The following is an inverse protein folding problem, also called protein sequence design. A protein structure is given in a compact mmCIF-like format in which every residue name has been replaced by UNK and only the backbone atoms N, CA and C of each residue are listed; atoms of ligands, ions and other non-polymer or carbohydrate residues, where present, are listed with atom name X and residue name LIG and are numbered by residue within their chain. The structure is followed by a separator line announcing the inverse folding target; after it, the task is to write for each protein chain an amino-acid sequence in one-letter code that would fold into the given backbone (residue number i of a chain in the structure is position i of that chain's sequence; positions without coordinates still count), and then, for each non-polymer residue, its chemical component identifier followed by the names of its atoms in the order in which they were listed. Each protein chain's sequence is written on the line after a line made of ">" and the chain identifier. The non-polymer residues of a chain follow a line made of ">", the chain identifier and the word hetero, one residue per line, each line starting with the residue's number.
data_IF_056967880871
#
_entry.id   IF_056967880871
#
_cell.length_a   1.000
_cell.length_b   1.000
_cell.length_c   1.000
_cell.angle_alpha   90.00
_cell.angle_beta   90.00
_cell.angle_gamma   90.00
#
_symmetry.space_group_name_H-M   'P 1'
#
loop_
_entity.id
_entity.type
_entity.pdbx_description
1 polymer ?
#
# COMPACT_ATOMS: atom_id res chain seq x y z
N UNK A 1 13.67 7.23 -28.05
CA UNK A 1 13.83 9.04 -27.87
C UNK A 1 13.90 8.97 -26.42
N UNK A 2 14.53 10.07 -26.43
CA UNK A 2 14.76 10.28 -24.68
C UNK A 2 13.70 10.08 -24.29
N UNK A 3 12.36 10.23 -24.47
CA UNK A 3 10.77 9.96 -23.62
C UNK A 3 10.78 8.40 -23.14
N UNK A 4 11.16 7.87 -24.28
CA UNK A 4 11.45 5.85 -23.71
C UNK A 4 12.03 6.08 -22.77
N UNK A 5 13.12 6.74 -22.47
CA UNK A 5 14.06 6.42 -21.24
C UNK A 5 13.44 7.39 -20.52
N UNK A 6 12.89 8.32 -20.14
CA UNK A 6 11.95 8.97 -19.39
C UNK A 6 11.28 8.01 -18.96
N UNK A 7 10.20 7.50 -19.87
CA UNK A 7 9.29 6.50 -19.34
C UNK A 7 10.05 5.15 -18.44
N UNK A 8 10.88 4.27 -18.93
CA UNK A 8 11.40 3.46 -18.00
C UNK A 8 11.74 3.52 -17.17
N UNK A 9 12.73 4.77 -16.59
CA UNK A 9 13.03 5.28 -15.11
C UNK A 9 11.95 5.43 -14.63
N UNK A 10 10.69 6.19 -15.17
CA UNK A 10 9.24 6.05 -14.26
C UNK A 10 8.75 4.80 -13.90
N UNK A 11 8.93 3.60 -15.03
CA UNK A 11 8.31 2.25 -14.52
C UNK A 11 9.11 1.80 -13.37
N UNK A 12 10.41 1.68 -13.64
CA UNK A 12 11.24 1.02 -12.81
C UNK A 12 10.91 2.08 -11.28
N UNK A 13 11.07 3.53 -10.91
CA UNK A 13 10.59 3.70 -9.93
C UNK A 13 9.45 3.27 -9.11
N UNK A 14 8.19 2.96 -9.88
CA UNK A 14 7.00 2.89 -10.18
C UNK A 14 6.79 1.85 -9.45
N UNK A 15 7.24 0.76 -9.76
CA UNK A 15 7.38 -0.53 -9.54
C UNK A 15 8.33 -0.88 -8.24
N UNK A 16 9.45 -0.28 -7.91
CA UNK A 16 10.28 -0.02 -6.67
C UNK A 16 9.51 0.60 -5.79
N UNK A 17 8.40 1.36 -5.47
CA UNK A 17 7.71 2.07 -5.16
C UNK A 17 6.08 0.75 -4.80
N UNK A 18 5.75 0.25 -5.56
CA UNK A 18 5.16 -0.91 -5.57
C UNK A 18 5.32 -1.83 -4.80
N UNK A 19 6.66 -2.42 -4.76
CA UNK A 19 7.09 -3.95 -4.06
C UNK A 19 7.31 -3.11 -2.76
N UNK A 20 7.96 -2.03 -2.40
CA UNK A 20 7.90 -1.60 -1.11
C UNK A 20 6.73 -1.44 -0.30
N UNK A 21 5.71 -1.05 -1.38
CA UNK A 21 4.71 -0.90 -0.43
C UNK A 21 4.01 -2.36 0.20
N UNK A 22 4.34 -3.24 -0.99
CA UNK A 22 3.55 -4.27 -0.84
C UNK A 22 4.81 -5.20 0.94
N UNK A 23 5.70 -4.97 0.41
CA UNK A 23 6.66 -4.98 1.62
C UNK A 23 6.48 -4.77 2.86
N UNK A 24 5.95 -3.66 2.95
CA UNK A 24 5.42 -2.97 4.30
C UNK A 24 4.22 -2.99 4.63
N UNK A 25 2.83 -3.60 3.86
CA UNK A 25 1.87 -3.80 4.36
C UNK A 25 1.83 -5.52 4.87
N UNK A 26 3.46 -6.03 4.35
CA UNK A 26 3.22 -7.70 4.70
C UNK A 26 3.27 -7.63 6.25
N UNK A 27 4.78 -6.65 6.42
CA UNK A 27 5.31 -6.54 7.72
C UNK A 27 4.03 -6.18 8.85
N UNK A 28 3.48 -5.38 8.68
CA UNK A 28 2.50 -5.20 9.21
C UNK A 28 0.95 -6.03 9.77
N UNK A 29 1.19 -6.67 8.60
CA UNK A 29 -0.10 -7.53 8.62
C UNK A 29 0.53 -8.92 9.51
N UNK A 30 1.62 -9.61 9.33
CA UNK A 30 2.24 -10.03 10.44
C UNK A 30 2.10 -9.69 12.10
N UNK A 31 2.08 -8.36 12.50
CA UNK A 31 1.87 -7.76 13.46
C UNK A 31 0.57 -7.49 14.13
N UNK A 32 -0.64 -7.37 13.13
CA UNK A 32 -1.96 -6.97 13.02
C UNK A 32 -2.44 -8.23 12.42
N UNK A 33 -2.41 -9.63 13.50
CA UNK A 33 -3.10 -10.85 12.87
C UNK A 33 -4.55 -10.35 13.11
N UNK A 34 -5.18 -9.90 13.36
CA UNK A 34 -6.57 -9.78 13.57
C UNK A 34 -7.36 -8.83 12.69
N UNK A 35 -6.25 -7.99 11.86
CA UNK A 35 -7.25 -7.25 10.57
C UNK A 35 -6.89 -8.33 9.79
N UNK A 36 -7.36 -7.62 8.35
CA UNK A 36 -7.19 -8.04 6.99
C UNK A 36 -6.99 -6.69 6.18
N UNK A 37 -5.45 -5.94 6.17
CA UNK A 37 -5.34 -4.91 5.60
C UNK A 37 -4.94 -5.20 4.11
N UNK A 38 -5.06 -6.26 3.37
CA UNK A 38 -5.07 -6.14 1.53
C UNK A 38 -6.60 -5.72 1.77
N UNK A 39 -7.70 -6.72 2.43
CA UNK A 39 -8.90 -6.70 1.63
C UNK A 39 -9.27 -5.24 2.13
N UNK A 40 -8.78 -4.72 3.20
CA UNK A 40 -9.17 -3.25 3.46
C UNK A 40 -8.85 -2.35 2.74
N UNK A 41 -7.27 -2.39 1.90
CA UNK A 41 -6.92 -1.04 0.66
C UNK A 41 -8.51 -1.92 -0.62
N UNK A 42 -8.41 -3.16 -0.86
CA UNK A 42 -9.18 -3.91 -1.86
C UNK A 42 -10.27 -3.14 -1.95
N UNK A 43 -11.07 -3.17 -0.72
CA UNK A 43 -12.81 -2.94 -0.66
C UNK A 43 -13.23 -1.63 -0.32
N UNK A 44 -11.95 -0.97 0.60
CA UNK A 44 -12.69 0.58 1.02
C UNK A 44 -12.36 1.44 0.20
N UNK A 45 -11.25 1.43 -0.68
CA UNK A 45 -10.10 2.16 -1.66
C UNK A 45 -10.04 2.03 -3.11
N UNK A 46 -10.02 1.09 -3.29
CA UNK A 46 -10.18 0.49 -4.93
C UNK A 46 -11.64 -0.04 -5.46
N UNK A 47 -12.43 -0.29 -4.58
CA UNK A 47 -13.51 -0.40 -4.85
C UNK A 47 -14.89 0.33 -4.18
N UNK A 48 -14.44 1.28 -3.20
CA UNK A 48 -15.03 2.78 -2.78
C UNK A 48 -16.36 1.68 -1.83
N UNK A 49 -16.59 0.38 -1.59
CA UNK A 49 -17.28 -0.36 -0.82
C UNK A 49 -17.41 0.71 0.32
N UNK A 50 -18.52 0.47 1.29
CA UNK A 50 -18.89 1.18 2.38
C UNK A 50 -18.84 -0.52 3.58
N UNK A 51 -18.08 -0.68 4.09
CA UNK A 51 -17.56 -2.00 4.45
C UNK A 51 -17.19 -1.13 5.99
N UNK A 52 -18.06 -0.96 6.68
CA UNK A 52 -17.54 -0.11 8.51
C UNK A 52 -16.46 -1.05 9.36
N UNK A 53 -16.31 -2.78 9.57
CA UNK A 53 -16.14 -3.37 9.84
C UNK A 53 -14.02 -3.15 9.54
N UNK A 54 -13.92 -2.94 8.27
CA UNK A 54 -13.02 -2.68 7.72
C UNK A 54 -12.17 -1.65 8.19
N UNK A 55 -12.81 -0.65 8.87
CA UNK A 55 -11.95 0.88 8.60
C UNK A 55 -11.16 0.97 9.67
N UNK A 56 -11.08 -0.05 10.78
CA UNK A 56 -10.23 -0.42 11.60
C UNK A 56 -8.73 -0.95 11.06
N UNK A 57 -9.06 -1.95 10.18
CA UNK A 57 -7.82 -2.48 8.93
C UNK A 57 -7.29 -1.91 8.13
N UNK A 58 -7.99 -0.74 7.97
CA UNK A 58 -7.77 0.69 6.77
C UNK A 58 -6.65 1.37 7.55
N UNK A 59 -6.96 1.95 8.80
CA UNK A 59 -5.94 2.72 9.82
C UNK A 59 -5.11 1.98 10.12
N UNK A 60 -4.69 0.85 10.29
CA UNK A 60 -3.54 0.06 10.51
C UNK A 60 -2.79 0.11 9.04
N UNK A 61 -3.50 -0.07 8.15
CA UNK A 61 -2.57 -0.30 6.64
C UNK A 61 -2.30 1.11 6.43
N UNK A 62 -2.78 2.24 6.71
CA UNK A 62 -2.56 3.52 6.22
C UNK A 62 -0.98 4.07 6.91
N UNK A 63 -1.53 3.44 8.65
CA UNK A 63 -0.57 3.82 9.28
C UNK A 63 0.76 3.07 9.00
N UNK A 64 1.14 1.47 8.94
CA UNK A 64 2.10 1.52 8.03
C UNK A 64 2.64 1.84 6.73
N UNK A 65 1.83 2.13 6.11
CA UNK A 65 2.42 2.72 4.79
C UNK A 65 3.15 4.36 5.44
N UNK A 66 2.44 4.88 6.11
CA UNK A 66 2.71 6.24 6.21
C UNK A 66 3.97 6.35 7.05
N UNK A 67 4.19 5.35 7.72
CA UNK A 67 5.31 5.12 8.55
C UNK A 67 6.33 4.67 7.67
N UNK A 68 6.34 3.55 6.82
CA UNK A 68 7.39 3.49 5.73
C UNK A 68 7.58 4.22 4.57
N UNK A 69 6.56 5.34 4.36
CA UNK A 69 7.26 6.48 2.78
C UNK A 69 7.79 7.66 3.36
N UNK A 70 6.89 7.92 5.20
CA UNK A 70 7.53 9.01 5.77
C UNK A 70 8.65 9.15 6.89
N UNK A 71 9.27 7.71 7.09
CA UNK A 71 10.48 8.14 7.75
C UNK A 71 11.77 7.58 6.60
N UNK A 72 11.60 8.31 5.55
CA UNK A 72 12.62 8.96 4.37
C UNK A 72 12.57 9.95 4.78
#
# INVERSE_FOLDING_TARGET
>A
SADDKARDKWVAFATEQFINMQEALKEAQCLCRQYNLYAALQYLVIEDQMLPYLVNSLRAALNALQKYFYKK
#
